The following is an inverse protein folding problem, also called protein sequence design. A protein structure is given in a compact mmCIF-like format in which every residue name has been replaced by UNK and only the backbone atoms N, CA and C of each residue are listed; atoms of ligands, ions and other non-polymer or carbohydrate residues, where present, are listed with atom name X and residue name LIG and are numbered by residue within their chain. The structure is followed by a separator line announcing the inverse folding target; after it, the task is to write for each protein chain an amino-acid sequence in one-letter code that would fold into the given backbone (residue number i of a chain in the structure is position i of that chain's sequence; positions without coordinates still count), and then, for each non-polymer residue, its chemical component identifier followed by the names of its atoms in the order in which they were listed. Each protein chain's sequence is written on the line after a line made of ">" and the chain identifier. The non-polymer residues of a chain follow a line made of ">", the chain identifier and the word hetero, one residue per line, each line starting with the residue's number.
data_IF_158283847501
#
_entry.id   IF_158283847501
#
_cell.length_a   1.000
_cell.length_b   1.000
_cell.length_c   1.000
_cell.angle_alpha   90.00
_cell.angle_beta   90.00
_cell.angle_gamma   90.00
#
_symmetry.space_group_name_H-M   'P 1'
#
loop_
_entity.id
_entity.type
_entity.pdbx_description
1 polymer ?
#
# COMPACT_ATOMS: atom_id res chain seq x y z
N UNK A 1 -27.17 3.11 -17.48
CA UNK A 1 -26.73 2.17 -16.34
C UNK A 1 -25.74 1.96 -16.30
N UNK A 2 -25.05 1.37 -17.33
CA UNK A 2 -23.66 0.66 -17.34
C UNK A 2 -22.51 1.32 -17.26
N UNK A 3 -22.61 2.31 -18.00
CA UNK A 3 -21.54 3.43 -18.03
C UNK A 3 -20.89 3.66 -17.21
N UNK A 4 -21.45 3.78 -16.09
CA UNK A 4 -20.63 4.46 -14.38
C UNK A 4 -20.27 3.32 -13.64
N UNK A 5 -21.08 1.83 -13.75
CA UNK A 5 -20.53 0.96 -13.10
C UNK A 5 -18.68 0.64 -13.54
N UNK A 6 -18.31 0.95 -14.99
CA UNK A 6 -17.15 0.15 -15.42
C UNK A 6 -16.26 1.79 -14.76
N UNK A 7 -16.41 2.84 -15.02
CA UNK A 7 -15.80 4.48 -14.56
C UNK A 7 -15.26 3.42 -13.03
N UNK A 8 -16.17 3.83 -11.89
CA UNK A 8 -16.23 2.94 -11.00
C UNK A 8 -15.17 2.02 -10.60
N UNK A 9 -15.34 0.81 -11.47
CA UNK A 9 -14.15 0.24 -10.89
C UNK A 9 -12.80 0.49 -11.68
N UNK A 10 -12.49 0.95 -12.94
CA UNK A 10 -11.39 1.60 -13.54
C UNK A 10 -10.68 2.68 -12.07
N UNK A 11 -11.52 3.27 -11.37
CA UNK A 11 -11.25 4.08 -10.72
C UNK A 11 -9.95 3.44 -9.58
N UNK A 12 -11.49 1.77 -8.68
CA UNK A 12 -11.04 1.09 -7.98
C UNK A 12 -9.88 0.60 -7.99
N UNK A 13 -10.37 -0.10 -9.56
CA UNK A 13 -8.77 -0.51 -9.58
C UNK A 13 -7.08 0.17 -9.56
N UNK A 14 -7.47 1.25 -10.39
CA UNK A 14 -6.16 2.15 -10.43
C UNK A 14 -5.69 2.94 -8.75
N UNK A 15 -6.85 2.85 -7.59
CA UNK A 15 -6.36 3.48 -6.90
C UNK A 15 -5.82 1.90 -6.51
N UNK A 16 -6.24 1.10 -6.17
CA UNK A 16 -5.56 -0.56 -5.56
C UNK A 16 -4.35 -0.86 -6.03
N UNK A 17 -4.16 -0.31 -7.28
CA UNK A 17 -2.57 -0.32 -8.10
C UNK A 17 -1.60 0.62 -7.47
N UNK A 18 -2.26 2.22 -7.16
CA UNK A 18 -1.26 2.91 -6.74
C UNK A 18 -1.09 2.61 -5.29
N UNK A 19 -1.75 2.22 -4.62
CA UNK A 19 -1.45 1.71 -2.88
C UNK A 19 -1.11 -0.02 -3.18
N UNK A 20 -0.90 -0.29 -4.25
CA UNK A 20 0.12 -1.69 -3.88
C UNK A 20 1.68 -0.91 -4.62
N UNK A 21 1.76 -0.45 -5.25
CA UNK A 21 2.95 0.31 -5.53
C UNK A 21 3.39 1.24 -4.53
N UNK A 22 2.97 1.96 -3.30
CA UNK A 22 3.03 2.76 -2.34
C UNK A 22 3.62 1.79 -1.47
N UNK A 23 2.72 0.57 -1.21
CA UNK A 23 3.21 -0.55 -0.36
C UNK A 23 4.42 -0.89 -0.75
N UNK A 24 4.97 -1.08 -2.37
CA UNK A 24 5.67 -2.01 -2.61
C UNK A 24 7.04 -1.10 -2.17
N UNK A 25 6.74 0.00 -2.42
CA UNK A 25 7.90 1.39 -2.17
C UNK A 25 8.38 1.56 -0.96
N UNK A 26 7.28 1.31 0.38
CA UNK A 26 7.00 1.41 1.65
C UNK A 26 8.40 0.29 2.12
N UNK A 27 7.50 -0.89 1.58
CA UNK A 27 8.69 -2.13 2.08
C UNK A 27 10.12 -2.34 1.65
N UNK A 28 10.03 -1.80 0.36
CA UNK A 28 11.31 -2.08 -0.05
C UNK A 28 12.59 -1.04 0.63
N UNK A 29 12.19 0.42 0.52
CA UNK A 29 12.85 0.86 1.12
C UNK A 29 13.22 0.99 2.37
N UNK A 30 12.46 0.69 3.52
CA UNK A 30 11.89 -0.08 4.87
C UNK A 30 13.79 0.04 5.71
N UNK A 31 14.11 1.03 6.47
CA UNK A 31 14.93 0.55 7.47
C UNK A 31 14.29 0.81 8.82
N UNK A 32 15.40 0.13 9.50
CA UNK A 32 14.68 -0.45 10.86
C UNK A 32 15.42 1.10 11.72
N UNK A 33 15.76 2.09 11.56
CA UNK A 33 16.81 2.99 11.98
C UNK A 33 15.73 4.28 11.56
N UNK A 34 14.92 4.60 10.51
CA UNK A 34 14.10 5.61 10.20
C UNK A 34 13.15 5.95 11.50
N UNK A 35 13.60 7.48 12.05
CA UNK A 35 12.42 8.16 12.89
C UNK A 35 10.85 7.55 12.47
N UNK A 36 10.22 7.06 13.74
CA UNK A 36 8.52 7.03 12.92
C UNK A 36 8.34 7.75 14.49
N UNK A 37 8.05 8.96 14.16
CA UNK A 37 7.63 9.99 14.50
C UNK A 37 6.09 9.06 14.94
N UNK A 38 5.26 8.76 16.03
CA UNK A 38 3.31 8.36 16.47
C UNK A 38 2.53 8.53 15.77
N UNK A 39 1.61 7.71 15.79
CA UNK A 39 0.76 7.49 14.89
C UNK A 39 0.22 8.90 14.85
N UNK A 40 -0.72 9.67 13.84
CA UNK A 40 -1.79 10.48 13.72
C UNK A 40 -2.50 10.08 15.08
N UNK A 41 -3.46 11.44 15.51
CA UNK A 41 -4.19 11.41 16.83
C UNK A 41 -5.73 10.99 15.83
N UNK A 42 -6.31 9.85 16.44
CA UNK A 42 -6.33 9.51 17.63
C UNK A 42 -5.46 7.71 17.77
N UNK A 43 -5.58 7.09 16.70
CA UNK A 43 -4.43 6.01 16.76
C UNK A 43 -3.17 6.07 17.26
N UNK A 44 -3.08 7.40 17.72
CA UNK A 44 -1.24 7.43 18.61
C UNK A 44 -1.80 6.68 19.71
N UNK A 45 -3.17 6.17 20.47
CA UNK A 45 -3.46 5.27 21.45
C UNK A 45 -3.15 3.85 21.21
N UNK A 46 -3.43 3.18 20.40
CA UNK A 46 -3.47 1.64 19.76
C UNK A 46 -1.82 1.55 19.50
N UNK A 47 -1.07 2.07 18.74
CA UNK A 47 0.21 1.68 18.38
C UNK A 47 1.45 3.34 18.72
N UNK A 48 2.04 2.83 19.29
CA UNK A 48 3.11 3.66 20.04
C UNK A 48 4.15 3.19 19.45
N UNK A 49 5.42 3.65 18.14
CA UNK A 49 6.28 2.74 17.72
C UNK A 49 7.85 2.97 18.71
N UNK A 50 8.29 1.08 19.08
CA UNK A 50 9.27 1.35 20.00
C UNK A 50 10.92 1.84 19.36
N UNK A 51 12.12 1.79 19.58
CA UNK A 51 12.67 2.42 19.24
C UNK A 51 13.68 0.97 19.08
N UNK A 52 13.88 0.53 17.92
CA UNK A 52 14.46 -0.26 17.61
C UNK A 52 15.87 -0.38 17.76
N UNK A 53 16.59 0.48 17.10
CA UNK A 53 17.82 0.64 16.61
C UNK A 53 18.47 2.02 17.38
N UNK A 54 19.46 1.99 18.21
CA UNK A 54 20.18 3.34 18.64
C UNK A 54 21.56 3.54 18.34
N UNK A 55 22.05 4.20 17.58
CA UNK A 55 20.82 6.04 17.52
C UNK A 55 20.17 5.70 16.54
N UNK A 56 18.97 6.31 16.58
CA UNK A 56 17.90 7.03 15.47
C UNK A 56 18.19 7.62 14.48
N UNK A 57 18.11 7.81 13.22
CA UNK A 57 19.04 8.53 12.04
C UNK A 57 18.15 10.03 12.24
N UNK A 58 18.42 11.31 11.61
CA UNK A 58 18.17 12.46 11.40
C UNK A 58 16.61 12.44 10.54
N UNK A 59 16.67 11.43 9.69
CA UNK A 59 15.70 11.58 8.70
C UNK A 59 15.23 10.13 7.65
N UNK A 60 13.92 10.47 7.80
CA UNK A 60 13.33 8.76 7.25
C UNK A 60 14.08 8.79 5.97
N UNK A 61 14.46 7.43 5.76
CA UNK A 61 14.96 6.78 4.43
C UNK A 61 14.23 6.63 3.59
N UNK A 62 13.14 6.37 3.91
CA UNK A 62 11.81 5.21 3.34
C UNK A 62 11.64 6.88 1.83
N UNK A 63 11.37 6.35 0.84
CA UNK A 63 11.18 6.81 -0.49
C UNK A 63 9.78 7.88 0.07
N UNK A 64 8.86 6.97 0.48
CA UNK A 64 7.48 7.67 0.71
C UNK A 64 7.60 8.23 2.54
N UNK A 65 8.04 8.71 2.92
CA UNK A 65 8.54 9.57 3.98
C UNK A 65 8.42 8.78 5.65
N UNK A 66 7.22 8.98 5.98
CA UNK A 66 7.94 8.83 7.48
C UNK A 66 6.46 7.66 7.45
N UNK A 67 5.47 7.90 6.91
CA UNK A 67 3.89 7.47 6.25
C UNK A 67 4.32 6.24 6.00
N UNK A 68 5.65 6.02 5.11
CA UNK A 68 6.18 4.97 4.47
C UNK A 68 6.56 4.02 5.54
N UNK A 69 7.83 4.57 6.60
CA UNK A 69 8.17 3.95 7.24
C UNK A 69 7.30 3.30 8.04
N UNK A 70 6.03 4.35 8.56
CA UNK A 70 4.62 3.37 9.73
C UNK A 70 4.40 2.16 8.72
N UNK A 71 3.79 2.26 7.64
CA UNK A 71 2.83 1.53 7.12
C UNK A 71 3.67 0.11 6.85
N UNK A 72 5.54 -0.22 6.08
CA UNK A 72 5.90 -1.20 6.65
C UNK A 72 6.27 -1.46 7.94
N UNK A 73 6.33 -1.11 8.75
CA UNK A 73 6.69 -1.44 9.94
C UNK A 73 5.03 -2.09 10.71
N UNK A 74 4.17 -1.66 10.43
CA UNK A 74 3.08 -2.42 10.36
C UNK A 74 3.18 -3.42 9.85
N UNK A 75 2.80 -3.65 8.70
CA UNK A 75 2.92 -4.21 7.51
C UNK A 75 3.80 -5.95 8.05
N UNK A 76 5.26 -5.57 7.92
CA UNK A 76 6.41 -6.62 9.12
C UNK A 76 5.60 -6.82 10.15
N UNK A 77 5.08 -6.11 11.23
CA UNK A 77 4.69 -6.31 12.28
C UNK A 77 3.47 -7.49 12.40
N UNK A 78 2.59 -7.26 11.72
CA UNK A 78 1.36 -8.13 11.71
C UNK A 78 1.35 -9.39 10.98
N UNK A 79 2.36 -9.16 10.22
CA UNK A 79 1.95 -10.17 8.92
C UNK A 79 3.49 -10.66 8.72
N UNK A 80 4.48 -10.00 8.86
CA UNK A 80 5.79 -10.61 8.38
C UNK A 80 5.87 -10.65 7.11
N UNK A 81 6.84 -11.84 6.74
CA UNK A 81 7.10 -11.94 5.81
C UNK A 81 5.88 -12.26 4.59
N UNK A 82 4.37 -12.72 5.33
CA UNK A 82 3.49 -12.21 4.64
C UNK A 82 2.69 -11.27 4.04
N UNK A 83 3.48 -9.79 4.75
CA UNK A 83 3.51 -8.71 3.64
C UNK A 83 3.85 -8.40 2.39
N UNK A 84 4.49 -9.07 2.27
CA UNK A 84 5.25 -9.49 0.74
C UNK A 84 4.30 -10.20 -0.40
N UNK A 85 3.72 -11.17 0.35
CA UNK A 85 2.47 -11.74 -0.25
C UNK A 85 1.27 -10.84 -0.52
N UNK A 86 1.02 -10.42 0.55
CA UNK A 86 -0.39 -8.93 0.45
C UNK A 86 0.20 -8.16 -0.73
N UNK A 87 1.07 -7.53 -0.75
CA UNK A 87 1.58 -6.88 -2.18
C UNK A 87 1.31 -7.45 -3.00
N UNK A 88 1.64 -8.27 -3.12
CA UNK A 88 1.92 -9.42 -4.95
C UNK A 88 0.67 -9.88 -5.06
N UNK A 89 -0.27 -9.76 -4.57
CA UNK A 89 -1.68 -10.34 -4.29
C UNK A 89 -2.53 -9.31 -5.07
N UNK A 90 -2.47 -8.16 -4.25
CA UNK A 90 -2.72 -6.77 -4.31
C UNK A 90 -2.53 -6.20 -5.94
N UNK A 91 -1.14 -6.52 -6.21
CA UNK A 91 -1.08 -6.35 -7.49
C UNK A 91 -1.59 -7.00 -8.35
N UNK A 92 -1.72 -8.41 -8.07
CA UNK A 92 -2.37 -9.25 -9.15
C UNK A 92 -3.84 -8.99 -9.30
N UNK A 93 -4.75 -8.66 -8.13
CA UNK A 93 -5.75 -8.40 -8.43
C UNK A 93 -6.25 -6.98 -9.24
N UNK A 94 -4.97 -6.01 -8.89
CA UNK A 94 -5.49 -4.60 -9.52
C UNK A 94 -5.73 -4.59 -10.84
N UNK A 95 -3.96 -5.87 -11.56
CA UNK A 95 -3.97 -5.73 -12.99
C UNK A 95 -5.46 -6.98 -13.57
N UNK A 96 -5.88 -7.70 -12.78
CA UNK A 96 -6.72 -8.29 -12.75
C UNK A 96 -8.35 -7.42 -13.38
N UNK A 97 -8.33 -6.66 -12.64
CA UNK A 97 -9.32 -5.42 -12.45
C UNK A 97 -9.08 -4.79 -13.48
N UNK A 98 -8.02 -3.88 -13.92
CA UNK A 98 -7.68 -3.29 -15.23
C UNK A 98 -7.67 -4.09 -16.18
N UNK A 99 -7.65 -4.96 -15.98
CA UNK A 99 -7.61 -5.95 -17.31
C UNK A 99 -8.51 -6.52 -17.43
N UNK A 100 -9.66 -6.22 -17.03
CA UNK A 100 -11.63 -6.69 -17.23
C UNK A 100 -11.54 -5.82 -18.41
N UNK A 101 -10.99 -5.94 -19.31
CA UNK A 101 -11.64 -5.48 -20.78
C UNK A 101 -13.07 -6.03 -21.13
N UNK A 102 -14.13 -4.81 -21.18
CA UNK A 102 -15.30 -5.40 -21.66
C UNK A 102 -15.15 -6.48 -22.88
N UNK A 103 -15.89 -7.32 -22.44
CA UNK A 103 -16.14 -8.08 -23.97
C UNK A 103 -17.08 -7.16 -25.13
N UNK A 104 -16.11 -6.65 -26.10
CA UNK A 104 -16.85 -5.99 -27.06
C UNK A 104 -17.80 -7.41 -27.27
N UNK A 105 -18.83 -6.77 -27.37
CA UNK A 105 -19.98 -7.85 -27.51
C UNK A 105 -20.01 -7.49 -29.55
N UNK A 106 -19.84 -8.54 -30.28
CA UNK A 106 -19.57 -8.30 -31.97
C UNK A 106 -21.20 -8.86 -32.02
N UNK A 107 -21.78 -8.00 -32.41
CA UNK A 107 -23.59 -8.03 -33.08
C UNK A 107 -24.24 -8.11 -31.85
N UNK A 108 -25.01 -6.53 -32.39
CA UNK A 108 -25.87 -6.43 -32.50
C UNK A 108 -25.76 -5.46 -33.97
N UNK A 109 -26.72 -5.71 -34.91
CA UNK A 109 -27.05 -4.61 -35.88
C UNK A 109 -27.62 -3.76 -35.59
#
# INVERSE_FOLDING_TARGET
>A
MAHSRKRRLDLMGLALFAGAIFATLSLLSYHRDDPIEGLFFPFNRLYQPDVLVYPQAERVANICGSFGALSAELMLRVAGYGAYYAVISLFVWSVALLSQRVIVAPFIR
#
